data_IF_212372781707
#
_entry.id   IF_212372781707
#
_cell.length_a   1.000
_cell.length_b   1.000
_cell.length_c   1.000
_cell.angle_alpha   90.00
_cell.angle_beta   90.00
_cell.angle_gamma   90.00
#
_symmetry.space_group_name_H-M   'P 1'
#
loop_
_entity.id
_entity.type
_entity.pdbx_description
1 polymer ?
#
# COMPACT_ATOMS: atom_id res chain seq x y z
N UNK A 1 -2.99 -3.81 83.14
CA UNK A 1 -3.60 -4.36 81.92
C UNK A 1 -3.50 -3.33 80.37
N UNK A 2 -2.87 -2.96 79.71
CA UNK A 2 -3.60 -1.82 78.53
C UNK A 2 -3.42 -2.38 77.24
N UNK A 3 -4.62 -3.07 76.65
CA UNK A 3 -4.51 -3.39 75.31
C UNK A 3 -4.21 -2.11 74.44
N UNK A 4 -2.91 -2.16 73.32
CA UNK A 4 -3.34 -1.28 72.25
C UNK A 4 -3.68 -1.70 71.11
N UNK A 5 -4.67 -1.27 70.45
CA UNK A 5 -5.46 -1.62 68.92
C UNK A 5 -4.47 -1.95 67.43
N UNK A 6 -3.94 -2.41 67.00
CA UNK A 6 -3.26 -2.64 65.70
C UNK A 6 -4.10 -1.17 65.08
N UNK A 7 -2.76 -0.68 64.28
CA UNK A 7 -3.79 0.30 63.19
C UNK A 7 -3.15 -0.35 62.06
N UNK A 8 -4.70 -0.81 61.43
CA UNK A 8 -4.01 -1.45 60.05
C UNK A 8 -3.71 -0.73 59.01
N UNK A 9 -2.35 -0.55 58.56
CA UNK A 9 -2.07 -0.12 56.99
C UNK A 9 -2.47 -0.63 56.37
N UNK A 10 -4.09 0.31 55.24
CA UNK A 10 -4.70 -0.35 54.10
C UNK A 10 -3.25 0.20 53.11
N UNK A 11 -2.47 -0.66 52.54
CA UNK A 11 -1.49 -0.39 51.48
C UNK A 11 -2.29 -0.79 49.89
N UNK A 12 -3.25 0.67 49.54
CA UNK A 12 -3.22 0.57 48.18
C UNK A 12 -2.62 0.81 46.89
N UNK A 13 -2.43 -1.09 46.51
CA UNK A 13 -2.07 -1.11 45.06
C UNK A 13 -2.86 -0.62 43.95
N UNK A 14 -2.20 0.70 43.67
CA UNK A 14 -2.47 1.43 42.72
C UNK A 14 -1.64 0.63 41.25
N UNK A 15 -2.87 -0.15 40.53
CA UNK A 15 -2.02 -1.20 39.22
C UNK A 15 -2.28 -0.01 38.28
N UNK A 16 -1.57 0.53 37.99
CA UNK A 16 -0.99 1.17 36.86
C UNK A 16 -1.08 -0.13 35.52
N UNK A 17 -2.47 -0.19 34.73
CA UNK A 17 -2.56 -0.72 33.57
C UNK A 17 -1.85 -0.06 32.30
N UNK A 18 -0.43 -0.88 31.72
CA UNK A 18 -0.16 0.10 30.85
C UNK A 18 -0.77 -0.42 29.98
N UNK A 19 -1.40 0.89 29.06
CA UNK A 19 -2.11 -0.22 27.89
C UNK A 19 -1.46 -0.05 26.78
N UNK A 20 -0.56 -0.76 26.67
CA UNK A 20 -0.13 -0.80 25.58
C UNK A 20 -1.06 -1.31 24.02
N UNK A 21 -1.02 -0.02 23.48
CA UNK A 21 -1.74 -0.27 22.31
C UNK A 21 -1.33 -0.66 20.99
N UNK A 22 -1.37 -1.56 20.64
CA UNK A 22 -0.41 -1.97 19.22
C UNK A 22 -0.38 -0.89 18.23
N UNK A 23 0.61 -0.10 17.95
CA UNK A 23 0.72 0.39 17.21
C UNK A 23 0.92 0.36 15.32
N UNK A 24 1.49 -1.14 15.16
CA UNK A 24 1.72 -1.69 14.60
C UNK A 24 0.56 -2.44 13.21
N UNK A 25 -0.80 -1.88 13.96
CA UNK A 25 -2.06 -2.66 13.33
C UNK A 25 -2.28 -2.11 12.27
N UNK A 26 -2.78 -0.67 13.04
CA UNK A 26 -3.15 0.49 12.73
C UNK A 26 -2.45 1.05 11.09
N UNK A 27 -1.37 0.76 11.00
CA UNK A 27 -0.74 1.50 10.03
C UNK A 27 -0.64 0.73 8.31
N UNK A 28 -0.68 -0.86 8.47
CA UNK A 28 -1.33 -1.54 7.33
C UNK A 28 -2.96 -0.78 6.40
N UNK A 29 -3.71 -0.72 7.66
CA UNK A 29 -5.52 -0.66 7.89
C UNK A 29 -5.70 0.92 6.59
N UNK A 30 -4.49 1.71 6.17
CA UNK A 30 -4.73 2.32 5.05
C UNK A 30 -4.53 2.12 3.98
N UNK A 31 -3.87 0.97 3.33
CA UNK A 31 -3.40 0.20 1.95
C UNK A 31 -4.37 -0.69 2.14
N UNK A 32 -4.69 -1.21 3.28
CA UNK A 32 -5.99 -2.33 2.84
C UNK A 32 -6.71 -2.20 2.07
N UNK A 33 -7.61 -3.17 1.46
CA UNK A 33 -9.19 -3.08 0.86
C UNK A 33 -8.96 -3.42 -0.52
N UNK A 34 -9.65 -3.22 -1.46
CA UNK A 34 -9.71 -3.32 -2.87
C UNK A 34 -10.02 -1.83 -3.45
N UNK A 35 -9.15 -1.88 -4.08
CA UNK A 35 -9.02 -0.93 -5.05
C UNK A 35 -9.73 -0.58 -6.86
N UNK A 36 -9.79 0.48 -7.29
CA UNK A 36 -10.07 0.67 -8.64
C UNK A 36 -9.54 1.53 -9.33
N UNK A 37 -8.99 0.71 -10.49
CA UNK A 37 -8.50 2.51 -11.55
C UNK A 37 -9.42 3.26 -11.89
N UNK A 38 -9.36 4.50 -11.73
CA UNK A 38 -10.59 5.53 -12.16
C UNK A 38 -10.11 6.28 -13.34
N UNK A 39 -8.66 6.43 -13.61
CA UNK A 39 -7.90 7.24 -14.36
C UNK A 39 -6.74 7.07 -14.53
N UNK A 40 -5.89 7.51 -15.60
CA UNK A 40 -4.64 7.56 -16.09
C UNK A 40 -4.18 9.06 -16.76
N UNK A 41 -3.69 9.60 -16.30
CA UNK A 41 -2.85 10.73 -16.79
C UNK A 41 -1.60 10.46 -17.53
N UNK A 42 -1.68 10.74 -18.80
CA UNK A 42 -0.05 10.89 -19.61
C UNK A 42 0.69 12.13 -19.27
N UNK A 43 2.02 11.88 -19.83
CA UNK A 43 2.70 12.98 -19.70
C UNK A 43 2.16 14.06 -20.96
N UNK A 44 1.66 13.32 -21.53
CA UNK A 44 0.97 14.56 -22.68
C UNK A 44 -0.32 15.76 -22.16
N UNK A 45 -0.75 15.22 -21.14
CA UNK A 45 -1.93 15.87 -20.43
C UNK A 45 -3.24 14.98 -20.59
N UNK A 46 -3.08 13.67 -21.56
CA UNK A 46 -4.42 13.23 -21.64
C UNK A 46 -4.87 12.51 -20.87
N UNK A 47 -6.21 12.42 -20.50
CA UNK A 47 -6.36 11.39 -19.48
C UNK A 47 -7.48 10.04 -19.88
N UNK A 48 -6.94 9.08 -19.54
CA UNK A 48 -7.42 8.00 -19.99
C UNK A 48 -8.54 7.37 -18.99
N UNK A 49 -9.58 6.73 -19.24
CA UNK A 49 -10.99 6.05 -18.37
C UNK A 49 -11.15 4.53 -18.87
N UNK A 50 -11.64 4.14 -18.36
CA UNK A 50 -12.68 3.05 -18.68
C UNK A 50 -13.11 3.46 -19.69
N UNK A 51 -13.10 1.94 -20.97
CA UNK A 51 -12.06 1.47 -20.81
C UNK A 51 -10.75 1.13 -21.06
N UNK A 52 -10.13 2.25 -21.68
CA UNK A 52 -9.02 2.44 -22.17
C UNK A 52 -8.03 2.45 -21.09
N UNK A 53 -8.10 2.57 -20.08
CA UNK A 53 -7.48 1.91 -19.10
C UNK A 53 -8.18 1.23 -18.06
N UNK A 54 -7.85 0.18 -17.30
CA UNK A 54 -8.49 -0.44 -16.17
C UNK A 54 -7.47 -1.20 -15.13
N UNK A 55 -7.83 -1.18 -13.93
CA UNK A 55 -6.95 -1.50 -13.33
C UNK A 55 -7.58 -2.56 -11.55
N UNK A 56 -6.96 -3.00 -10.89
CA UNK A 56 -7.63 -3.70 -9.44
C UNK A 56 -6.22 -3.66 -8.85
N UNK A 57 -6.18 -3.46 -7.50
CA UNK A 57 -5.26 -3.82 -6.40
C UNK A 57 -6.11 -4.27 -5.24
N UNK A 58 -5.98 -5.50 -4.77
CA UNK A 58 -6.47 -6.13 -3.56
C UNK A 58 -4.98 -5.93 -2.40
N UNK A 59 -5.40 -5.69 -1.39
CA UNK A 59 -4.50 -5.59 -0.42
C UNK A 59 -5.27 -6.14 0.96
N UNK A 60 -4.57 -7.19 1.36
CA UNK A 60 -5.32 -8.09 2.29
C UNK A 60 -4.11 -8.18 3.13
N UNK A 61 -4.28 -8.39 4.80
CA UNK A 61 -3.48 -9.24 5.52
C UNK A 61 -1.74 -9.74 5.19
N UNK A 62 -1.15 -8.50 4.42
CA UNK A 62 0.02 -8.33 4.11
C UNK A 62 0.53 -9.01 3.01
N UNK A 63 -0.44 -9.36 2.19
CA UNK A 63 -0.50 -10.01 0.70
C UNK A 63 -1.27 -8.69 -0.61
N UNK A 64 -0.25 -8.57 -1.43
CA UNK A 64 -1.01 -7.36 -2.27
C UNK A 64 -0.91 -7.84 -3.73
N UNK A 65 -2.09 -7.36 -4.38
CA UNK A 65 -1.90 -8.13 -5.80
C UNK A 65 -2.51 -6.98 -6.68
N UNK A 66 -1.81 -6.86 -7.93
CA UNK A 66 -2.05 -5.69 -8.91
C UNK A 66 -2.22 -6.02 -10.48
N UNK A 67 -3.25 -5.43 -11.29
CA UNK A 67 -3.49 -6.11 -12.25
C UNK A 67 -3.96 -4.58 -12.81
N UNK A 68 -3.31 -4.44 -14.00
CA UNK A 68 -3.39 -2.92 -15.19
C UNK A 68 -3.52 -3.23 -16.43
N UNK A 69 -4.00 -3.03 -16.94
CA UNK A 69 -4.67 -2.99 -18.52
C UNK A 69 -4.52 -1.85 -19.11
N UNK A 70 -3.88 -1.82 -20.03
CA UNK A 70 -3.46 -0.06 -20.98
C UNK A 70 -4.01 -0.71 -22.44
N UNK A 71 -3.46 0.77 -23.32
CA UNK A 71 -3.05 0.77 -24.45
C UNK A 71 -1.71 1.34 -24.85
N UNK A 72 -0.76 0.82 -25.57
CA UNK A 72 0.24 1.56 -25.91
C UNK A 72 -0.31 3.29 -26.49
N UNK A 73 0.54 3.77 -26.98
CA UNK A 73 0.63 4.90 -27.59
C UNK A 73 -0.36 4.69 -29.00
N UNK A 74 0.24 3.41 -30.03
CA UNK A 74 -0.19 2.87 -31.25
C UNK A 74 -1.55 2.45 -30.70
N UNK A 75 -2.46 2.18 -30.12
CA UNK A 75 -3.19 1.62 -29.75
C UNK A 75 -3.27 -0.30 -29.50
N UNK A 76 -2.02 -0.68 -29.23
CA UNK A 76 -1.56 -2.00 -28.95
C UNK A 76 -2.03 -1.98 -27.52
N UNK A 77 -2.85 -3.68 -27.14
CA UNK A 77 -3.31 -4.01 -25.74
C UNK A 77 -1.62 -4.34 -25.18
N UNK A 78 -1.67 -3.62 -23.42
CA UNK A 78 -0.18 -3.79 -22.58
C UNK A 78 -1.49 -4.10 -21.27
N UNK A 79 -0.19 -5.11 -20.88
CA UNK A 79 -0.92 -5.34 -18.94
C UNK A 79 0.27 -5.78 -18.21
N UNK A 80 -0.04 -5.21 -17.18
CA UNK A 80 1.06 -5.77 -15.80
C UNK A 80 0.13 -5.98 -15.12
N UNK A 81 1.06 -7.67 -14.48
CA UNK A 81 0.41 -8.26 -13.32
C UNK A 81 1.29 -8.54 -12.00
N UNK A 82 1.33 -8.22 -10.90
CA UNK A 82 1.88 -8.81 -9.62
C UNK A 82 1.34 -9.06 -8.82
N UNK A 83 1.94 -10.18 -7.92
CA UNK A 83 2.12 -10.54 -6.53
C UNK A 83 2.92 -10.47 -5.67
N UNK A 84 2.77 -10.19 -4.74
CA UNK A 84 3.23 -9.48 -3.45
C UNK A 84 3.36 -9.56 -1.91
N UNK A 85 4.09 -9.61 -1.06
CA UNK A 85 3.79 -9.49 0.27
C UNK A 85 4.37 -8.28 0.86
N UNK A 86 4.03 -7.64 1.67
CA UNK A 86 4.68 -6.24 2.30
C UNK A 86 4.36 -6.05 3.70
N UNK A 87 4.70 -5.09 4.12
CA UNK A 87 4.60 -4.93 6.12
C UNK A 87 4.85 -3.59 5.65
N UNK A 88 4.24 -2.66 6.57
CA UNK A 88 4.40 -1.51 6.81
C UNK A 88 5.27 -1.40 8.72
N UNK A 89 6.28 -0.40 8.76
CA UNK A 89 6.74 -0.47 9.74
C UNK A 89 6.27 1.18 10.08
N UNK A 90 6.74 2.42 11.30
CA UNK A 90 6.07 3.58 11.23
C UNK A 90 6.80 4.16 9.99
N UNK A 91 8.48 4.03 9.71
CA UNK A 91 8.53 5.00 8.65
C UNK A 91 9.68 3.86 7.71
N UNK A 92 9.05 2.69 7.38
CA UNK A 92 9.28 2.26 6.33
C UNK A 92 8.45 0.83 5.64
N UNK A 93 8.21 0.93 4.57
CA UNK A 93 7.50 -0.32 3.67
C UNK A 93 8.47 -0.70 2.88
N UNK A 94 8.32 -2.51 3.41
CA UNK A 94 9.01 -3.41 2.44
C UNK A 94 7.84 -4.29 2.11
N UNK A 95 8.49 -4.83 0.81
CA UNK A 95 7.90 -5.73 -0.35
C UNK A 95 8.51 -6.58 -0.44
N UNK A 96 8.13 -7.89 -0.67
CA UNK A 96 8.61 -9.40 -1.41
C UNK A 96 8.21 -9.53 -2.55
N UNK A 97 8.70 -8.69 -4.03
CA UNK A 97 8.13 -9.84 -4.95
C UNK A 97 7.93 -10.92 -5.07
N UNK A 98 6.53 -11.85 -5.35
CA UNK A 98 6.64 -12.91 -5.47
C UNK A 98 6.63 -13.38 -6.60
N UNK A 99 5.91 -12.67 -7.81
CA UNK A 99 6.19 -12.72 -8.74
C UNK A 99 5.56 -11.44 -9.72
N UNK A 100 6.23 -11.50 -11.48
CA UNK A 100 5.31 -10.59 -12.03
C UNK A 100 5.18 -10.87 -13.86
N UNK A 101 4.37 -10.32 -14.30
CA UNK A 101 4.06 -10.47 -15.50
C UNK A 101 3.83 -8.59 -16.60
N UNK A 102 4.76 -8.62 -16.98
CA UNK A 102 4.82 -7.82 -18.02
C UNK A 102 4.49 -7.93 -19.36
N UNK A 103 2.88 -7.56 -20.23
CA UNK A 103 3.26 -7.43 -21.70
C UNK A 103 3.14 -5.93 -21.84
N UNK A 104 4.13 -5.29 -22.50
CA UNK A 104 4.71 -4.11 -23.18
C UNK A 104 4.16 -3.76 -24.27
N UNK A 105 3.06 -4.49 -24.77
CA UNK A 105 2.45 -4.54 -26.24
C UNK A 105 3.10 -4.04 -27.36
N UNK A 106 4.53 -4.29 -27.59
CA UNK A 106 5.44 -4.55 -28.56
C UNK A 106 5.38 -5.80 -29.13
N UNK A 107 4.61 -6.96 -28.52
CA UNK A 107 4.19 -7.70 -29.64
C UNK A 107 5.53 -9.20 -29.52
N UNK A 108 6.09 -8.58 -28.95
CA UNK A 108 7.17 -9.62 -28.06
C UNK A 108 6.54 -10.53 -27.06
N UNK A 109 6.84 -11.77 -26.55
CA UNK A 109 6.08 -12.37 -25.47
C UNK A 109 6.32 -11.64 -24.14
N UNK A 110 5.59 -11.93 -23.18
CA UNK A 110 5.62 -10.95 -21.75
C UNK A 110 6.61 -11.65 -21.21
N UNK A 111 7.02 -10.70 -20.62
CA UNK A 111 7.92 -10.91 -19.64
C UNK A 111 7.46 -11.40 -17.94
N UNK A 112 8.72 -12.61 -17.45
CA UNK A 112 7.60 -13.18 -16.14
C UNK A 112 8.97 -12.92 -15.12
N UNK A 113 9.04 -12.39 -14.14
CA UNK A 113 9.68 -12.54 -12.86
C UNK A 113 9.45 -12.86 -11.80
N UNK A 114 10.22 -14.42 -11.78
CA UNK A 114 9.16 -15.59 -11.08
C UNK A 114 10.33 -15.95 -9.50
N UNK A 115 11.70 -14.97 -9.21
CA UNK A 115 12.91 -15.26 -8.50
C UNK A 115 11.52 -14.01 -7.14
N UNK A 116 11.69 -14.65 -6.02
CA UNK A 116 11.21 -13.99 -4.81
C UNK A 116 12.20 -12.67 -4.66
N UNK A 117 12.31 -11.16 -4.47
CA UNK A 117 13.13 -10.30 -4.29
C UNK A 117 12.63 -9.58 -2.98
N UNK A 118 12.98 -9.20 -1.77
CA UNK A 118 12.66 -8.12 -0.98
C UNK A 118 13.73 -6.76 -0.97
N UNK A 119 12.38 -5.61 -0.97
CA UNK A 119 12.91 -4.51 -0.66
C UNK A 119 12.29 -3.56 -0.21
N UNK A 120 12.92 -2.50 0.56
CA UNK A 120 12.54 -1.67 1.61
C UNK A 120 12.33 0.09 0.67
N UNK A 121 11.13 0.89 1.08
CA UNK A 121 11.75 2.38 1.01
C UNK A 121 11.07 3.44 1.83
N UNK A 122 11.18 4.44 2.76
CA UNK A 122 10.85 5.04 3.58
C UNK A 122 9.57 5.14 3.27
N UNK A 123 8.71 5.40 4.70
CA UNK A 123 7.19 5.85 4.63
C UNK A 123 7.40 7.48 5.37
N UNK A 124 6.13 8.29 4.60
CA UNK A 124 5.85 9.43 5.10
C UNK A 124 4.30 9.39 5.62
N UNK A 125 4.35 10.16 6.92
CA UNK A 125 2.61 10.33 7.61
C UNK A 125 2.78 11.98 7.65
N UNK A 126 1.78 12.55 7.19
CA UNK A 126 1.70 13.79 7.33
C UNK A 126 0.35 14.26 6.60
N UNK A 127 -0.83 15.11 7.68
CA UNK A 127 -2.13 15.77 7.37
C UNK A 127 -2.57 14.40 7.12
N UNK A 128 -2.75 13.71 7.40
CA UNK A 128 -4.03 12.16 7.45
C UNK A 128 -3.63 11.59 5.84
N UNK A 129 -2.18 11.73 5.17
CA UNK A 129 -1.70 10.90 3.92
C UNK A 129 -0.58 10.14 4.52
N UNK A 130 -0.73 8.55 3.13
CA UNK A 130 0.46 8.02 3.62
C UNK A 130 1.03 8.15 2.26
N UNK A 131 2.60 8.37 2.45
CA UNK A 131 3.45 8.03 1.57
C UNK A 131 4.17 7.73 1.17
N UNK A 132 4.75 6.55 0.28
CA UNK A 132 6.03 5.96 0.25
C UNK A 132 5.71 5.53 -1.42
N UNK A 133 7.28 4.66 -1.53
CA UNK A 133 7.39 4.55 -3.32
C UNK A 133 7.42 2.75 -3.44
N UNK A 134 6.87 2.53 -4.31
CA UNK A 134 7.43 1.09 -4.76
C UNK A 134 8.48 1.06 -5.09
N UNK A 135 8.82 -0.15 -4.33
CA UNK A 135 10.46 -0.44 -4.62
C UNK A 135 10.55 -1.50 -5.85
N UNK A 136 10.15 -1.94 -6.21
CA UNK A 136 10.21 -2.56 -7.66
C UNK A 136 9.50 -1.87 -8.83
N UNK A 137 8.90 -1.08 -8.89
CA UNK A 137 7.93 -0.19 -9.36
C UNK A 137 7.93 1.28 -9.27
N UNK A 138 8.16 2.33 -10.53
CA UNK A 138 8.58 4.05 -10.79
C UNK A 138 7.69 4.20 -9.63
N UNK A 139 6.23 4.07 -9.82
CA UNK A 139 5.66 5.02 -9.03
C UNK A 139 6.01 5.47 -7.85
N UNK A 140 5.96 6.70 -7.24
CA UNK A 140 5.43 6.53 -5.85
C UNK A 140 3.72 6.94 -5.30
N UNK A 141 3.86 6.29 -4.59
CA UNK A 141 2.33 6.39 -3.89
C UNK A 141 1.98 7.22 -2.45
N UNK A 142 0.58 7.77 -3.28
CA UNK A 142 -0.02 8.57 -2.31
C UNK A 142 -1.69 8.52 -1.87
N UNK A 143 -1.60 8.00 -0.31
CA UNK A 143 -3.29 7.30 0.07
C UNK A 143 -3.30 8.87 1.17
N UNK A 144 -4.78 9.01 0.74
CA UNK A 144 -5.37 9.89 1.30
C UNK A 144 -7.38 9.76 1.55
N UNK A 145 -7.24 8.57 2.89
CA UNK A 145 -8.53 8.02 2.70
C UNK A 145 -8.99 6.85 1.93
N UNK A 146 -10.03 7.23 0.67
CA UNK A 146 -10.38 6.36 -0.02
C UNK A 146 -9.79 6.82 -1.22
N UNK A 147 -9.08 7.24 -1.25
CA UNK A 147 -8.66 7.86 -2.56
C UNK A 147 -6.77 7.33 -2.48
N UNK A 148 -5.95 7.10 -3.69
CA UNK A 148 -4.51 6.52 -3.77
C UNK A 148 -4.44 7.72 -5.42
N UNK A 149 -3.65 8.11 -5.05
CA UNK A 149 -2.04 8.49 -6.24
C UNK A 149 -1.09 7.80 -6.41
N UNK A 150 -0.69 6.95 -7.56
CA UNK A 150 0.26 6.43 -8.07
C UNK A 150 1.12 7.26 -9.16
N UNK A 151 2.24 8.09 -8.88
CA UNK A 151 2.64 8.55 -9.49
C UNK A 151 4.04 8.02 -9.76
N UNK A 152 4.27 7.96 -11.43
CA UNK A 152 5.72 7.29 -12.32
C UNK A 152 6.26 8.61 -13.55
N UNK A 153 6.90 9.32 -12.36
CA UNK A 153 7.38 10.35 -13.19
C UNK A 153 7.89 10.37 -14.62
N UNK A 154 7.47 11.40 -15.56
CA UNK A 154 7.75 11.43 -17.18
C UNK A 154 6.70 9.97 -17.75
N UNK A 155 5.99 9.36 -17.09
CA UNK A 155 5.25 8.32 -17.34
C UNK A 155 3.92 8.42 -17.40
N UNK A 156 3.18 8.39 -16.68
CA UNK A 156 1.63 8.52 -15.86
C UNK A 156 1.69 8.96 -14.52
N UNK A 157 0.07 9.62 -14.14
CA UNK A 157 -0.51 9.59 -12.90
C UNK A 157 -1.44 8.77 -12.79
N UNK A 158 -1.61 7.51 -11.79
CA UNK A 158 -2.74 6.53 -11.94
C UNK A 158 -4.16 7.20 -10.64
N UNK A 159 -5.08 7.17 -10.79
CA UNK A 159 -5.65 7.43 -9.56
C UNK A 159 -6.83 6.34 -9.56
N UNK A 160 -7.22 5.76 -8.37
CA UNK A 160 -7.14 4.84 -7.48
C UNK A 160 -8.61 5.11 -6.68
N UNK A 161 -9.47 4.48 -6.68
CA UNK A 161 -10.90 4.61 -5.31
C UNK A 161 -10.73 3.42 -5.03
N UNK A 162 -11.13 3.67 -3.25
CA UNK A 162 -11.27 2.48 -2.96
C UNK A 162 -13.17 1.78 -3.15
N UNK A 163 -12.97 0.26 -3.25
CA UNK A 163 -14.67 -0.19 -3.66
C UNK A 163 -14.49 -0.79 -2.13
N UNK A 164 -15.95 -0.04 -1.68
CA UNK A 164 -16.82 -0.33 -0.46
C UNK A 164 -17.22 -2.27 -0.91
#
# INVERSE_FOLDING_TARGET
>A
MQWHPWKSVRIRWLVAALVLLPCGLAQAQEFEGAWKLTARKLPNGTTLTPPAVQGAIMCQSGVWTRVVFSHTPEGKPASFSAVSTYKFAPTEYSETLLFSVLDDGSGKPPTYSQTPETKSTPVKREGGQLAFKLPFDPPSVVIEGDKMTATAEGMFVDYWERTR
#
